data_IF_263275533428
#
_entry.id   IF_263275533428
#
_cell.length_a   1.000
_cell.length_b   1.000
_cell.length_c   1.000
_cell.angle_alpha   90.00
_cell.angle_beta   90.00
_cell.angle_gamma   90.00
#
_symmetry.space_group_name_H-M   'P 1'
#
loop_
_entity.id
_entity.type
_entity.pdbx_description
1 polymer ?
#
# COMPACT_ATOMS: atom_id res chain seq x y z
N UNK A 1 65.81 16.81 10.64
CA UNK A 1 64.67 17.43 11.09
C UNK A 1 63.43 16.56 10.15
N UNK A 2 62.34 16.35 10.62
CA UNK A 2 61.67 14.85 10.47
C UNK A 2 60.73 15.72 9.37
N UNK A 3 60.26 15.15 8.48
CA UNK A 3 58.77 15.42 7.39
C UNK A 3 57.89 14.45 8.13
N UNK A 4 57.05 14.98 8.49
CA UNK A 4 55.28 14.45 8.99
C UNK A 4 54.75 13.71 7.53
N UNK A 5 54.81 12.60 7.55
CA UNK A 5 53.54 11.38 6.46
C UNK A 5 52.05 12.12 7.00
N UNK A 6 51.55 12.78 5.76
CA UNK A 6 50.04 13.35 6.03
C UNK A 6 49.32 12.06 5.49
N UNK A 7 48.80 11.52 6.60
CA UNK A 7 47.56 10.60 6.19
C UNK A 7 46.22 10.89 5.89
N UNK A 8 46.05 10.60 5.07
CA UNK A 8 44.90 11.12 4.52
C UNK A 8 43.53 10.07 4.91
N UNK A 9 42.81 9.94 5.87
CA UNK A 9 42.12 9.00 6.25
C UNK A 9 40.56 8.85 5.68
N UNK A 10 40.08 8.30 4.77
CA UNK A 10 39.13 8.17 3.78
C UNK A 10 37.81 7.52 4.54
N UNK A 11 37.33 8.62 5.27
CA UNK A 11 35.94 7.71 5.95
C UNK A 11 35.17 7.82 4.89
N UNK A 12 34.91 6.21 4.71
CA UNK A 12 33.83 5.79 4.02
C UNK A 12 32.33 5.12 4.55
N UNK A 13 31.63 6.47 4.88
CA UNK A 13 30.28 6.24 5.30
C UNK A 13 29.58 5.30 4.62
N UNK A 14 29.25 3.88 5.21
CA UNK A 14 28.47 2.82 4.63
C UNK A 14 27.19 3.40 4.62
N UNK A 15 26.43 4.53 3.94
CA UNK A 15 24.72 4.15 3.96
C UNK A 15 24.08 2.89 3.67
N UNK A 16 24.17 2.77 5.35
CA UNK A 16 23.18 1.63 4.95
C UNK A 16 21.56 1.73 4.46
N UNK A 17 21.32 1.05 3.65
CA UNK A 17 19.89 0.94 2.85
C UNK A 17 18.99 1.10 3.56
N UNK A 18 18.38 1.93 4.23
CA UNK A 18 17.14 2.12 5.22
C UNK A 18 16.24 0.91 4.39
N UNK A 19 15.57 -0.01 5.14
CA UNK A 19 14.69 -0.82 4.56
C UNK A 19 13.57 0.23 4.55
N UNK A 20 12.82 0.93 3.70
CA UNK A 20 11.78 1.67 3.78
C UNK A 20 10.97 0.20 4.32
N UNK A 21 9.89 1.09 4.92
CA UNK A 21 8.71 0.58 6.43
C UNK A 21 7.83 0.54 5.48
N UNK A 22 6.81 0.02 5.51
CA UNK A 22 5.67 0.26 4.54
C UNK A 22 5.28 2.42 4.36
N UNK A 23 5.40 2.38 3.18
CA UNK A 23 5.36 3.88 3.11
C UNK A 23 3.46 4.45 3.55
N UNK A 24 2.41 3.45 3.80
CA UNK A 24 1.22 3.98 4.10
C UNK A 24 0.80 3.45 5.11
N UNK A 25 0.42 3.99 6.43
CA UNK A 25 -0.06 2.89 7.87
C UNK A 25 -1.80 3.13 7.91
N UNK A 26 -2.71 2.11 7.95
CA UNK A 26 -3.20 2.04 8.71
C UNK A 26 -3.51 2.63 10.02
N UNK A 27 -4.31 3.94 10.67
CA UNK A 27 -4.87 4.10 11.91
C UNK A 27 -6.34 4.23 11.90
N UNK A 28 -6.78 3.39 12.61
CA UNK A 28 -8.47 3.70 12.42
C UNK A 28 -8.86 3.67 11.49
N UNK A 29 -9.55 4.87 10.78
CA UNK A 29 -10.25 4.95 9.61
C UNK A 29 -9.24 5.66 8.60
N UNK A 30 -7.65 5.94 8.89
CA UNK A 30 -7.14 6.62 8.43
C UNK A 30 -6.40 5.86 7.76
N UNK A 31 -5.63 6.37 6.62
CA UNK A 31 -4.32 5.97 5.93
C UNK A 31 -3.87 7.58 6.07
N UNK A 32 -2.14 6.97 6.13
CA UNK A 32 -1.58 7.80 6.88
C UNK A 32 0.37 7.78 6.13
N UNK A 33 0.57 8.89 5.49
CA UNK A 33 1.69 9.12 4.88
C UNK A 33 2.40 9.58 5.33
N UNK A 34 3.51 9.79 5.84
CA UNK A 34 4.44 10.91 6.27
C UNK A 34 3.86 11.52 7.79
N UNK A 35 2.85 11.44 8.53
CA UNK A 35 1.96 11.78 9.58
C UNK A 35 0.64 12.73 9.06
N UNK A 36 0.63 12.33 7.36
CA UNK A 36 -0.98 13.25 7.24
C UNK A 36 -1.77 11.98 6.56
N UNK A 37 -3.05 12.31 6.89
CA UNK A 37 -4.06 11.37 6.37
C UNK A 37 -4.08 11.71 4.44
N UNK A 38 -3.98 10.14 4.38
CA UNK A 38 -3.94 9.98 2.53
C UNK A 38 -5.28 9.74 1.67
N UNK A 39 -5.79 8.81 2.92
CA UNK A 39 -7.23 8.05 2.60
C UNK A 39 -7.84 7.86 3.72
N UNK A 40 -9.58 7.85 3.80
CA UNK A 40 -10.34 7.51 4.41
C UNK A 40 -10.92 5.87 4.47
N UNK A 41 -11.07 5.26 5.31
CA UNK A 41 -11.63 3.89 4.95
C UNK A 41 -13.20 3.82 5.59
N UNK A 42 -13.91 3.90 5.20
CA UNK A 42 -15.76 3.52 5.25
C UNK A 42 -15.73 1.85 5.58
N UNK A 43 -15.90 1.99 6.97
CA UNK A 43 -16.41 -0.22 6.55
C UNK A 43 -18.07 -0.10 6.73
N UNK A 44 -19.08 -0.95 6.04
CA UNK A 44 -19.92 -1.17 6.24
C UNK A 44 -20.36 -2.69 6.34
N UNK A 45 -20.18 -3.31 7.42
CA UNK A 45 -20.04 -5.09 7.20
C UNK A 45 -18.92 -5.29 6.69
N UNK A 46 -18.48 -6.32 5.92
CA UNK A 46 -17.47 -6.70 5.23
C UNK A 46 -16.99 -5.96 4.06
N UNK A 47 -17.76 -5.06 3.50
CA UNK A 47 -17.65 -3.99 2.79
C UNK A 47 -16.56 -3.12 3.01
N UNK A 48 -15.63 -2.45 2.08
CA UNK A 48 -15.25 -1.50 2.16
C UNK A 48 -15.43 -0.17 0.81
N UNK A 49 -15.16 0.79 1.72
CA UNK A 49 -15.30 2.43 0.55
C UNK A 49 -14.08 3.00 1.23
N UNK A 50 -13.30 3.40 0.23
CA UNK A 50 -12.21 4.24 -0.12
C UNK A 50 -12.30 5.75 -0.25
N UNK A 51 -12.41 6.62 0.88
CA UNK A 51 -12.45 7.90 0.26
C UNK A 51 -11.57 9.01 0.41
N UNK A 52 -11.62 10.25 -0.76
CA UNK A 52 -10.41 10.88 -0.89
C UNK A 52 -11.00 12.10 -1.12
N UNK A 53 -10.80 13.08 -0.19
CA UNK A 53 -11.55 14.70 -0.84
C UNK A 53 -12.61 14.61 -0.38
N UNK A 54 -13.41 13.80 0.47
CA UNK A 54 -14.95 13.50 0.81
C UNK A 54 -15.81 13.09 -0.46
N UNK A 55 -14.88 12.27 -1.18
CA UNK A 55 -15.79 11.62 -2.55
C UNK A 55 -15.50 10.16 -2.50
N UNK A 56 -16.03 9.06 -2.26
CA UNK A 56 -15.89 7.16 -2.42
C UNK A 56 -14.54 7.69 -4.04
N UNK A 57 -13.69 7.32 -3.87
CA UNK A 57 -13.05 6.68 -4.95
C UNK A 57 -13.35 5.11 -5.40
N UNK A 58 -13.26 4.42 -4.96
CA UNK A 58 -13.50 2.45 -4.99
C UNK A 58 -14.38 2.28 -4.12
N UNK A 59 -14.91 1.02 -4.16
CA UNK A 59 -15.21 0.10 -3.10
C UNK A 59 -14.98 -1.13 -2.77
N UNK A 60 -14.79 -1.90 -2.02
CA UNK A 60 -14.11 -3.51 -1.83
C UNK A 60 -15.15 -4.33 -1.59
N UNK A 61 -15.67 -4.70 -1.81
CA UNK A 61 -17.22 -5.09 -1.89
C UNK A 61 -17.63 -7.12 -1.51
N UNK A 62 -17.86 -7.75 -0.74
CA UNK A 62 -17.31 -9.21 -0.28
C UNK A 62 -18.69 -10.16 -0.98
N UNK A 63 -17.65 -10.63 -2.13
CA UNK A 63 -18.66 -11.50 -2.84
C UNK A 63 -18.71 -13.33 -2.92
N UNK A 64 -19.38 -13.47 -1.95
CA UNK A 64 -19.13 -15.17 -1.54
C UNK A 64 -17.49 -15.44 -1.09
N UNK A 65 -16.70 -16.14 -1.15
CA UNK A 65 -15.31 -16.36 -0.90
C UNK A 65 -14.70 -15.19 -0.85
N UNK A 66 -14.62 -14.65 -2.56
CA UNK A 66 -13.93 -13.50 -2.39
C UNK A 66 -13.99 -11.98 -2.35
N UNK A 67 -13.02 -10.98 -2.29
CA UNK A 67 -13.47 -9.51 -2.38
C UNK A 67 -13.44 -8.95 -4.10
N UNK A 68 -14.04 -8.01 -4.12
CA UNK A 68 -13.92 -7.39 -5.19
C UNK A 68 -13.75 -6.13 -5.26
N UNK A 69 -12.80 -5.30 -5.54
CA UNK A 69 -12.42 -4.05 -6.02
C UNK A 69 -12.93 -3.14 -7.34
N UNK A 70 -13.93 -2.83 -7.16
CA UNK A 70 -15.04 -1.91 -7.98
C UNK A 70 -14.18 -0.54 -7.77
N UNK A 71 -14.02 -0.09 -8.73
CA UNK A 71 -13.55 1.45 -9.35
C UNK A 71 -15.14 2.21 -10.21
N UNK A 72 -15.74 3.08 -9.99
CA UNK A 72 -16.65 4.00 -10.71
C UNK A 72 -17.66 2.72 -11.39
N UNK A 73 -18.04 1.62 -10.52
CA UNK A 73 -18.66 0.59 -10.46
C UNK A 73 -18.86 -0.89 -11.63
N UNK A 74 -17.48 -0.22 -11.98
CA UNK A 74 -16.96 -1.75 -12.52
C UNK A 74 -15.56 -2.36 -11.74
N UNK A 75 -15.66 -3.62 -11.76
CA UNK A 75 -14.73 -4.83 -11.04
C UNK A 75 -13.63 -4.34 -12.06
N UNK A 76 -12.13 -4.02 -11.14
CA UNK A 76 -10.94 -4.05 -11.80
C UNK A 76 -10.38 -5.16 -11.14
N UNK A 77 -10.38 -5.41 -9.89
CA UNK A 77 -9.65 -7.04 -9.45
C UNK A 77 -10.14 -7.75 -8.67
N UNK A 78 -9.64 -9.09 -8.39
CA UNK A 78 -11.08 -9.95 -6.91
C UNK A 78 -9.37 -10.33 -6.49
N UNK A 79 -9.69 -10.57 -4.87
CA UNK A 79 -8.97 -10.58 -3.96
C UNK A 79 -9.52 -11.83 -3.42
N UNK A 80 -8.89 -13.70 -3.21
CA UNK A 80 -9.39 -14.26 -2.74
C UNK A 80 -7.86 -15.29 -2.08
N UNK A 81 -8.35 -16.28 -1.33
CA UNK A 81 -7.20 -16.70 -0.34
C UNK A 81 -5.78 -16.29 -0.68
N UNK A 82 -5.84 -15.00 -0.22
CA UNK A 82 -4.66 -14.09 -0.35
C UNK A 82 -3.86 -14.03 -1.87
N UNK A 83 -4.88 -13.99 -3.01
CA UNK A 83 -4.19 -13.69 -4.17
C UNK A 83 -4.92 -12.56 -4.89
N UNK A 84 -4.02 -11.42 -5.43
CA UNK A 84 -5.02 -10.76 -6.20
C UNK A 84 -4.84 -10.53 -7.86
N UNK A 85 -5.68 -10.96 -8.25
CA UNK A 85 -6.38 -11.26 -9.46
C UNK A 85 -6.77 -10.09 -10.16
N UNK A 86 -6.25 -10.12 -11.44
CA UNK A 86 -6.92 -9.28 -12.59
C UNK A 86 -7.33 -9.91 -14.14
N UNK A 87 -8.67 -9.58 -14.54
CA UNK A 87 -9.07 -10.21 -15.70
C UNK A 87 -8.30 -11.54 -15.67
N UNK A 88 -8.89 -12.51 -14.80
CA UNK A 88 -8.49 -14.09 -14.41
C UNK A 88 -7.08 -14.78 -14.55
N UNK A 89 -6.21 -13.29 -14.46
CA UNK A 89 -4.60 -13.91 -14.29
C UNK A 89 -4.10 -13.00 -12.65
N UNK A 90 -3.49 -13.92 -12.04
CA UNK A 90 -2.82 -13.93 -11.45
C UNK A 90 -1.59 -12.20 -10.85
N UNK A 91 -2.05 -11.24 -10.08
CA UNK A 91 -1.63 -10.30 -10.21
C UNK A 91 -0.33 -9.94 -9.47
N UNK A 92 -0.97 -10.49 -7.99
CA UNK A 92 -0.12 -10.07 -7.03
C UNK A 92 -0.33 -10.82 -5.82
N UNK A 93 0.18 -10.89 -4.79
CA UNK A 93 -0.27 -11.52 -3.21
C UNK A 93 -0.98 -10.44 -2.65
N UNK A 94 -1.42 -10.83 -1.52
CA UNK A 94 -1.81 -9.61 -0.13
C UNK A 94 -0.79 -9.30 0.62
N UNK A 95 0.46 -10.34 0.73
CA UNK A 95 1.62 -10.27 0.96
C UNK A 95 2.18 -8.96 0.53
N UNK A 96 2.58 -9.02 -0.78
CA UNK A 96 2.87 -7.76 -1.46
C UNK A 96 2.47 -6.62 -1.33
N UNK A 97 1.07 -6.17 -1.35
CA UNK A 97 0.47 -5.39 -0.68
C UNK A 97 0.49 -4.69 0.24
N UNK A 98 0.98 -6.07 1.69
CA UNK A 98 1.14 -5.30 2.95
C UNK A 98 2.74 -4.99 3.29
N UNK A 99 3.57 -5.16 2.19
CA UNK A 99 4.94 -4.37 2.20
C UNK A 99 5.18 -3.27 1.81
N UNK A 100 3.86 -2.28 0.96
CA UNK A 100 3.89 -1.04 0.98
C UNK A 100 2.57 -0.39 1.71
N UNK A 101 1.59 -1.35 2.16
CA UNK A 101 0.77 -0.65 2.79
C UNK A 101 0.48 -1.43 4.30
N UNK A 102 0.50 -0.75 5.48
CA UNK A 102 0.48 -1.54 6.97
C UNK A 102 -0.64 -1.34 7.29
N UNK A 103 -1.40 -2.39 6.85
CA UNK A 103 -2.62 -2.43 7.13
C UNK A 103 -2.92 -4.05 7.15
N UNK A 104 -4.43 -4.33 7.46
CA UNK A 104 -4.36 -5.73 7.48
C UNK A 104 -5.72 -6.26 6.17
N UNK A 105 -5.14 -7.17 5.24
CA UNK A 105 -5.03 -7.66 4.15
C UNK A 105 -5.78 -7.48 3.33
N UNK A 106 -7.00 -7.22 3.45
CA UNK A 106 -8.18 -7.22 2.68
C UNK A 106 -7.98 -5.91 2.49
N UNK A 107 -8.14 -4.69 3.40
CA UNK A 107 -7.33 -3.88 2.92
C UNK A 107 -6.12 -2.88 2.35
N UNK A 108 -4.96 -3.88 2.09
CA UNK A 108 -3.69 -3.67 2.06
C UNK A 108 -3.52 -3.68 0.48
N UNK A 109 -3.95 -4.80 0.18
CA UNK A 109 -4.96 -5.44 -1.04
C UNK A 109 -5.43 -4.48 -1.89
N UNK A 110 -6.92 -4.17 -1.24
CA UNK A 110 -7.63 -2.95 -2.28
C UNK A 110 -6.99 -1.86 -2.38
N UNK A 111 -5.73 -1.19 -1.58
CA UNK A 111 -5.54 0.16 -1.52
C UNK A 111 -4.28 -0.38 -2.83
N UNK A 112 -3.77 -1.27 -2.44
CA UNK A 112 -2.87 -1.16 -3.53
C UNK A 112 -3.03 -1.71 -5.27
N UNK A 113 -4.09 -2.15 -5.30
CA UNK A 113 -4.79 -2.60 -6.61
C UNK A 113 -5.09 -1.33 -7.10
N UNK A 114 -5.51 -0.05 -6.01
CA UNK A 114 -6.12 0.95 -6.69
C UNK A 114 -4.72 2.16 -6.85
N UNK A 115 -3.78 2.04 -6.36
CA UNK A 115 -2.23 2.55 -6.51
C UNK A 115 -1.68 1.94 -8.12
N UNK A 116 -1.79 0.41 -8.05
CA UNK A 116 -1.81 0.47 -9.32
C UNK A 116 -2.54 0.49 -10.45
N UNK A 117 -3.53 0.59 -10.22
CA UNK A 117 -4.51 1.63 -11.09
C UNK A 117 -4.55 3.17 -11.38
N UNK A 118 -3.44 3.64 -10.73
CA UNK A 118 -3.57 5.13 -10.83
C UNK A 118 -4.96 6.03 -10.55
N UNK A 119 -5.77 5.14 -9.31
CA UNK A 119 -7.05 5.79 -8.69
C UNK A 119 -6.53 6.57 -7.64
N UNK A 120 -5.53 5.79 -6.81
CA UNK A 120 -4.86 6.59 -5.86
C UNK A 120 -3.48 6.97 -6.09
N UNK A 121 -2.69 8.60 -5.77
CA UNK A 121 -1.67 8.94 -5.63
C UNK A 121 -0.64 8.06 -5.35
#
# INVERSE_FOLDING_TARGET
MTKLLTICTFLILAASPAVAGPDYKCQGDRVEKGGSTQFTIRRSGADLSIEKGGSTKARTVKRGSKMVVEVGGSTKAEIENGKISKGGSSWANVSDAQREFDCDGDVAASLWVLFKLGVLP
#
